data_IF_033865724870
#
_entry.id   IF_033865724870
#
_cell.length_a   1.000
_cell.length_b   1.000
_cell.length_c   1.000
_cell.angle_alpha   90.00
_cell.angle_beta   90.00
_cell.angle_gamma   90.00
#
_symmetry.space_group_name_H-M   'P 1'
#
loop_
_entity.id
_entity.type
_entity.pdbx_description
1 polymer ?
#
# COMPACT_ATOMS: atom_id res chain seq x y z
N UNK A 1 4.84 74.45 8.38
CA UNK A 1 6.11 74.56 8.45
C UNK A 1 6.06 73.06 8.60
N UNK A 2 6.47 72.20 7.61
CA UNK A 2 6.08 70.79 7.51
C UNK A 2 6.89 69.92 8.77
N UNK A 3 5.76 68.86 8.72
CA UNK A 3 6.80 67.61 9.21
C UNK A 3 5.91 66.41 9.18
N UNK A 4 6.13 65.94 7.93
CA UNK A 4 5.56 64.24 7.30
C UNK A 4 6.83 63.57 8.25
N UNK A 5 6.48 62.74 8.88
CA UNK A 5 7.19 61.71 9.33
C UNK A 5 6.48 60.63 9.94
N UNK A 6 6.20 59.82 9.09
CA UNK A 6 5.45 58.03 9.80
C UNK A 6 4.95 57.42 8.16
N UNK A 7 5.86 57.17 7.48
CA UNK A 7 5.70 55.75 6.56
C UNK A 7 7.02 55.95 5.60
N UNK A 8 7.72 55.20 6.36
CA UNK A 8 8.65 53.66 5.84
C UNK A 8 9.37 52.63 6.35
N UNK A 9 8.36 52.34 7.66
CA UNK A 9 8.17 50.83 7.82
C UNK A 9 7.56 49.99 6.98
N UNK A 10 6.48 50.48 7.08
CA UNK A 10 5.43 49.28 6.28
C UNK A 10 6.26 48.58 4.86
N UNK A 11 6.97 49.10 4.45
CA UNK A 11 7.38 48.90 2.99
C UNK A 11 8.46 47.92 2.77
N UNK A 12 9.19 48.47 3.67
CA UNK A 12 10.41 47.38 3.74
C UNK A 12 10.55 45.58 4.35
N UNK A 13 9.04 45.66 5.42
CA UNK A 13 8.65 44.47 5.54
C UNK A 13 8.02 43.74 4.64
N UNK A 14 7.39 44.13 4.13
CA UNK A 14 6.49 43.72 2.34
C UNK A 14 7.43 42.82 1.29
N UNK A 15 9.10 44.02 1.34
CA UNK A 15 9.82 43.34 0.56
C UNK A 15 10.17 41.93 0.85
N UNK A 16 10.64 42.00 2.45
CA UNK A 16 11.22 40.78 3.04
C UNK A 16 10.03 39.86 3.12
N UNK A 17 8.76 40.15 3.38
CA UNK A 17 8.01 39.04 3.20
C UNK A 17 7.65 38.57 1.85
N UNK A 18 7.72 39.40 0.66
CA UNK A 18 7.67 38.75 -0.89
C UNK A 18 9.15 37.89 -1.21
N UNK A 19 10.64 38.30 -0.44
CA UNK A 19 12.03 37.26 -0.68
C UNK A 19 11.61 36.32 -0.37
N UNK A 20 10.98 36.22 0.93
CA UNK A 20 10.95 34.72 2.06
C UNK A 20 9.84 33.79 1.43
N UNK A 21 9.35 34.90 0.58
CA UNK A 21 7.88 33.55 -0.40
C UNK A 21 8.15 33.31 -1.36
N UNK A 22 8.70 34.19 -2.12
CA UNK A 22 9.53 33.59 -2.79
C UNK A 22 10.42 32.73 -3.45
N UNK A 23 11.47 32.76 -2.39
CA UNK A 23 11.99 31.58 -1.58
C UNK A 23 12.10 30.03 -1.18
N UNK A 24 11.07 30.54 -0.32
CA UNK A 24 10.23 28.98 0.11
C UNK A 24 9.39 28.44 -1.05
N UNK A 25 8.50 29.00 -1.89
CA UNK A 25 8.51 28.95 -2.86
C UNK A 25 9.26 28.16 -3.70
N UNK A 26 9.94 28.83 -4.16
CA UNK A 26 11.52 28.38 -5.26
C UNK A 26 12.13 26.87 -4.83
N UNK A 27 12.43 27.00 -2.86
CA UNK A 27 12.67 25.71 -2.45
C UNK A 27 11.60 24.49 -2.32
N UNK A 28 10.40 25.25 -2.09
CA UNK A 28 9.32 23.91 -2.15
C UNK A 28 9.14 23.14 -3.62
N UNK A 29 9.25 24.12 -4.38
CA UNK A 29 8.98 23.76 -6.02
C UNK A 29 10.65 23.02 -6.34
N UNK A 30 11.79 23.03 -5.83
CA UNK A 30 13.03 22.41 -6.33
C UNK A 30 12.47 21.30 -5.25
N UNK A 31 12.04 20.96 -3.61
CA UNK A 31 11.97 19.95 -2.98
C UNK A 31 11.32 19.16 -3.69
N UNK A 32 9.72 19.71 -4.36
CA UNK A 32 8.99 18.63 -5.17
C UNK A 32 9.58 17.81 -6.89
N UNK A 33 10.78 18.77 -6.88
CA UNK A 33 11.40 18.55 -8.52
C UNK A 33 12.49 17.47 -7.88
N UNK A 34 13.26 17.25 -6.65
CA UNK A 34 14.50 16.45 -6.73
C UNK A 34 13.51 15.15 -5.90
N UNK A 35 12.26 15.65 -5.37
CA UNK A 35 11.07 14.66 -4.66
C UNK A 35 11.14 13.30 -5.87
N UNK A 36 10.65 13.96 -7.01
CA UNK A 36 10.06 13.49 -8.29
C UNK A 36 11.68 12.97 -8.73
N UNK A 37 12.25 13.51 -9.02
CA UNK A 37 13.45 12.80 -9.82
C UNK A 37 13.93 11.83 -8.39
N UNK A 38 14.26 11.69 -7.31
CA UNK A 38 14.35 10.50 -6.64
C UNK A 38 13.21 9.29 -6.39
N UNK A 39 12.20 9.76 -6.95
CA UNK A 39 10.70 8.57 -7.08
C UNK A 39 11.28 8.02 -8.54
N UNK A 40 12.07 8.85 -9.84
CA UNK A 40 12.04 8.18 -10.74
C UNK A 40 13.56 7.38 -11.08
N UNK A 41 14.13 7.57 -10.18
CA UNK A 41 15.80 6.95 -9.87
C UNK A 41 15.12 5.92 -9.05
N UNK A 42 13.84 5.76 -8.64
CA UNK A 42 13.80 4.81 -7.38
C UNK A 42 12.89 3.84 -8.19
N UNK A 43 12.01 4.29 -9.26
CA UNK A 43 11.39 3.75 -9.98
C UNK A 43 12.06 3.21 -10.99
N UNK A 44 13.48 3.72 -11.89
CA UNK A 44 14.44 3.10 -12.66
C UNK A 44 15.22 1.80 -11.98
N UNK A 45 15.85 2.10 -10.76
CA UNK A 45 16.45 1.16 -10.21
C UNK A 45 15.29 0.07 -9.70
N UNK A 46 14.41 0.22 -9.22
CA UNK A 46 13.47 -1.25 -8.70
C UNK A 46 13.31 -2.32 -10.03
N UNK A 47 12.80 -1.01 -11.50
CA UNK A 47 13.04 -1.85 -12.55
C UNK A 47 14.04 -2.15 -13.31
N UNK A 48 15.41 -2.07 -12.86
CA UNK A 48 16.63 -2.49 -12.95
C UNK A 48 17.52 -3.70 -11.89
N UNK A 49 17.01 -3.64 -10.88
CA UNK A 49 16.07 -4.52 -9.70
C UNK A 49 15.58 -6.05 -10.53
N UNK A 50 14.46 -5.65 -10.79
CA UNK A 50 13.29 -6.66 -11.26
C UNK A 50 13.94 -7.11 -12.55
N UNK A 51 15.20 -6.69 -13.17
CA UNK A 51 15.42 -7.48 -14.37
C UNK A 51 17.02 -8.03 -13.64
N UNK A 52 17.30 -7.64 -12.85
CA UNK A 52 18.35 -8.68 -12.29
C UNK A 52 18.30 -9.95 -11.68
N UNK A 53 16.95 -10.04 -10.52
CA UNK A 53 16.37 -10.67 -9.39
C UNK A 53 15.90 -11.71 -10.51
N UNK A 54 15.89 -11.87 -11.93
CA UNK A 54 15.62 -12.83 -12.69
C UNK A 54 16.17 -13.92 -12.50
N UNK A 55 17.30 -14.39 -11.83
CA UNK A 55 18.21 -15.84 -11.64
C UNK A 55 18.36 -16.26 -9.83
N UNK A 56 17.28 -15.79 -8.88
CA UNK A 56 17.52 -16.18 -7.72
C UNK A 56 16.56 -17.69 -7.69
N UNK A 57 16.86 -18.93 -7.83
CA UNK A 57 16.48 -20.67 -7.66
C UNK A 57 16.70 -20.50 -6.18
N UNK A 58 15.37 -20.37 -5.43
CA UNK A 58 15.24 -20.69 -4.22
C UNK A 58 14.32 -22.23 -4.10
N UNK A 59 14.53 -23.14 -3.70
CA UNK A 59 14.26 -24.31 -3.18
C UNK A 59 13.35 -24.38 -1.90
N UNK A 60 12.15 -24.41 -1.97
CA UNK A 60 11.40 -24.37 -0.95
C UNK A 60 10.02 -25.17 -1.25
N UNK A 61 10.00 -26.31 -0.31
CA UNK A 61 8.90 -27.39 -0.57
C UNK A 61 7.88 -27.60 0.52
N UNK A 62 7.46 -26.13 0.70
CA UNK A 62 6.67 -26.00 2.18
C UNK A 62 5.35 -25.83 1.24
N UNK A 63 4.51 -26.11 0.53
CA UNK A 63 3.30 -25.70 0.04
C UNK A 63 2.12 -26.59 1.17
N UNK A 64 0.77 -25.57 0.99
CA UNK A 64 -0.16 -25.93 1.54
C UNK A 64 -0.81 -27.32 1.05
N UNK A 65 -1.64 -28.38 1.24
CA UNK A 65 -2.51 -29.19 0.74
C UNK A 65 -3.38 -28.36 -0.07
N UNK A 66 -3.30 -28.73 -1.78
CA UNK A 66 -4.79 -28.17 -2.19
C UNK A 66 -6.08 -28.24 -2.01
N UNK A 67 -6.08 -28.86 -0.88
CA UNK A 67 -7.70 -28.39 -0.05
C UNK A 67 -7.82 -27.19 0.52
N UNK A 68 -6.46 -26.73 1.02
CA UNK A 68 -6.58 -25.41 1.65
C UNK A 68 -7.01 -24.30 0.94
N UNK A 69 -6.71 -24.61 -0.82
CA UNK A 69 -6.84 -23.41 -1.53
C UNK A 69 -8.53 -23.43 -1.46
N UNK A 70 -9.49 -24.28 -1.57
CA UNK A 70 -10.69 -24.18 -1.85
C UNK A 70 -11.87 -23.89 -0.55
N UNK A 71 -11.21 -24.59 0.85
CA UNK A 71 -11.55 -23.76 2.21
C UNK A 71 -11.14 -21.80 1.81
N UNK A 72 -10.16 -21.57 1.34
CA UNK A 72 -9.36 -20.09 1.46
C UNK A 72 -10.20 -19.40 0.55
N UNK A 73 -10.79 -19.80 -0.72
CA UNK A 73 -11.74 -19.15 -1.62
C UNK A 73 -13.11 -19.10 -1.03
N UNK A 74 -13.29 -20.08 0.16
CA UNK A 74 -15.04 -20.20 0.66
C UNK A 74 -15.12 -19.14 1.96
N UNK A 75 -13.40 -18.93 2.74
CA UNK A 75 -13.47 -18.30 3.57
C UNK A 75 -13.33 -16.30 3.38
N UNK A 76 -13.05 -16.53 1.99
CA UNK A 76 -12.09 -15.37 1.87
C UNK A 76 -13.75 -14.83 1.15
N UNK A 77 -14.37 -14.88 0.84
CA UNK A 77 -15.92 -14.31 0.57
C UNK A 77 -16.37 -13.58 1.51
N UNK A 78 -16.58 -14.63 2.94
CA UNK A 78 -17.42 -13.72 4.07
C UNK A 78 -16.59 -12.48 4.90
N UNK A 79 -14.87 -12.70 4.67
CA UNK A 79 -14.49 -12.13 5.54
C UNK A 79 -13.83 -11.10 4.64
N UNK A 80 -13.59 -10.85 3.18
CA UNK A 80 -13.41 -10.09 2.17
C UNK A 80 -14.83 -8.90 2.36
N UNK A 81 -15.91 -9.41 2.32
CA UNK A 81 -17.34 -8.76 2.50
C UNK A 81 -17.76 -7.71 3.97
N UNK A 82 -16.99 -8.65 4.86
CA UNK A 82 -16.80 -7.93 6.27
C UNK A 82 -15.80 -6.87 6.41
N UNK A 83 -14.78 -7.28 5.85
CA UNK A 83 -13.95 -6.20 5.93
C UNK A 83 -13.72 -5.17 4.74
N UNK A 84 -14.50 -5.61 3.72
CA UNK A 84 -15.06 -4.02 3.35
C UNK A 84 -16.07 -3.10 3.84
N UNK A 85 -16.62 -3.90 4.40
CA UNK A 85 -18.00 -3.08 5.69
C UNK A 85 -17.16 -2.46 6.74
N UNK A 86 -16.51 -2.43 7.50
CA UNK A 86 -15.69 -2.27 7.94
C UNK A 86 -15.03 -1.10 7.61
N UNK A 87 -14.28 -0.94 6.73
CA UNK A 87 -13.44 -0.19 6.32
C UNK A 87 -14.94 1.11 5.90
N UNK A 88 -15.94 0.92 5.24
CA UNK A 88 -16.77 2.31 4.85
C UNK A 88 -16.63 2.87 6.07
N UNK A 89 -17.53 2.01 7.54
CA UNK A 89 -18.27 1.96 8.85
C UNK A 89 -16.81 3.24 9.17
N UNK A 90 -15.86 3.02 9.03
CA UNK A 90 -14.46 4.04 9.51
C UNK A 90 -14.56 5.00 9.09
N UNK A 91 -14.77 4.93 7.47
CA UNK A 91 -14.79 6.30 6.87
C UNK A 91 -16.00 7.44 7.29
N UNK A 92 -17.12 6.87 7.38
CA UNK A 92 -18.52 7.97 7.63
C UNK A 92 -18.36 8.11 9.00
N UNK A 93 -17.33 7.56 10.25
CA UNK A 93 -17.12 8.60 11.57
C UNK A 93 -16.10 9.27 11.35
N UNK A 94 -15.55 9.31 10.11
CA UNK A 94 -14.20 10.69 9.75
C UNK A 94 -14.90 11.82 9.79
N UNK A 95 -16.09 12.00 9.31
CA UNK A 95 -17.08 12.78 8.64
C UNK A 95 -17.45 14.19 9.76
N UNK A 96 -17.41 13.46 11.10
CA UNK A 96 -17.64 14.54 12.33
C UNK A 96 -16.97 15.20 13.03
N UNK A 97 -16.64 16.57 12.86
CA UNK A 97 -15.59 17.54 13.41
C UNK A 97 -15.04 17.51 14.65
N UNK A 98 -16.12 17.14 15.26
CA UNK A 98 -16.42 16.70 16.92
C UNK A 98 -15.09 15.59 17.67
N UNK A 99 -14.96 14.97 16.70
CA UNK A 99 -13.99 13.03 17.40
C UNK A 99 -12.79 13.40 16.71
N UNK A 100 -12.24 14.22 16.30
CA UNK A 100 -11.24 14.13 15.59
C UNK A 100 -9.95 14.38 16.25
N UNK A 101 -9.93 14.90 16.67
CA UNK A 101 -8.58 15.58 18.59
C UNK A 101 -8.73 13.86 19.12
N UNK A 102 -9.71 13.46 19.79
CA UNK A 102 -9.96 12.18 20.75
C UNK A 102 -9.69 10.58 19.67
N UNK A 103 -10.00 10.87 18.48
CA UNK A 103 -9.61 9.70 17.69
C UNK A 103 -7.99 9.32 17.50
N UNK A 104 -7.08 10.26 17.29
CA UNK A 104 -5.22 10.20 17.05
C UNK A 104 -4.96 9.61 18.53
N UNK A 105 -5.85 9.99 19.47
CA UNK A 105 -5.30 9.07 21.18
C UNK A 105 -6.29 7.82 21.21
N UNK A 106 -7.12 7.63 20.74
CA UNK A 106 -7.96 6.75 20.45
C UNK A 106 -7.21 5.46 19.18
N UNK A 107 -6.23 5.78 18.48
CA UNK A 107 -5.51 5.05 17.75
C UNK A 107 -4.44 4.36 18.37
N UNK A 108 -3.88 4.64 19.23
CA UNK A 108 -2.81 4.26 19.97
C UNK A 108 -3.28 2.99 21.18
N UNK A 109 -4.16 3.20 21.60
CA UNK A 109 -5.17 1.73 22.35
C UNK A 109 -5.29 0.84 21.47
N UNK A 110 -6.13 0.97 20.21
CA UNK A 110 -6.31 0.31 19.63
C UNK A 110 -5.38 -0.47 18.83
N UNK A 111 -4.41 0.28 18.38
CA UNK A 111 -3.27 -0.58 18.25
C UNK A 111 -2.23 -1.56 19.08
N UNK A 112 -2.29 -0.66 20.16
CA UNK A 112 -1.96 -1.40 21.68
C UNK A 112 -2.77 -2.42 22.23
N UNK A 113 -4.16 -2.42 21.68
CA UNK A 113 -4.70 -3.76 22.48
C UNK A 113 -5.23 -3.25 23.58
N UNK A 114 -6.00 -1.60 24.19
CA UNK A 114 -5.54 -1.57 25.21
C UNK A 114 -7.36 -0.32 24.68
N UNK A 115 -8.12 -1.00 23.97
CA UNK A 115 -9.49 0.24 23.80
C UNK A 115 -10.44 -0.68 22.94
N UNK A 116 -12.06 -0.18 23.40
CA UNK A 116 -13.19 -0.97 23.09
C UNK A 116 -13.27 -0.95 21.46
N UNK A 117 -12.20 -1.22 20.93
CA UNK A 117 -12.36 -1.65 19.40
C UNK A 117 -13.97 -2.85 18.97
N UNK A 118 -14.31 -2.89 18.26
CA UNK A 118 -15.81 -3.91 17.75
C UNK A 118 -14.63 -5.24 17.52
N UNK A 119 -14.62 -5.99 18.19
CA UNK A 119 -13.85 -7.45 17.85
C UNK A 119 -14.33 -8.05 16.32
N UNK A 120 -15.11 -7.25 15.87
CA UNK A 120 -15.11 -7.80 14.54
C UNK A 120 -13.96 -7.52 13.49
N UNK A 121 -14.05 -6.41 13.40
CA UNK A 121 -12.74 -5.13 12.95
C UNK A 121 -11.32 -6.51 13.21
N UNK A 122 -11.10 -7.29 14.17
CA UNK A 122 -10.59 -7.67 14.18
C UNK A 122 -10.47 -9.31 13.61
N UNK A 123 -11.35 -9.73 14.17
CA UNK A 123 -11.92 -10.96 13.55
C UNK A 123 -11.79 -10.98 11.76
N UNK A 124 -12.54 -10.08 11.42
CA UNK A 124 -12.44 -9.44 9.95
C UNK A 124 -11.02 -9.62 9.60
N UNK A 125 -9.78 -8.62 10.22
CA UNK A 125 -8.75 -8.74 9.50
C UNK A 125 -8.01 -10.12 9.83
N UNK A 126 -8.54 -10.95 10.77
CA UNK A 126 -7.69 -11.86 10.55
C UNK A 126 -7.77 -12.94 10.06
N UNK A 127 -9.27 -13.38 9.89
CA UNK A 127 -10.24 -14.03 9.27
C UNK A 127 -9.41 -13.76 7.47
N UNK A 128 -9.54 -12.47 6.96
CA UNK A 128 -8.86 -11.59 5.86
C UNK A 128 -7.37 -12.37 5.29
N UNK A 129 -6.69 -12.16 6.65
CA UNK A 129 -5.44 -12.56 6.01
C UNK A 129 -5.07 -13.73 5.96
N UNK A 130 -5.79 -14.93 6.95
CA UNK A 130 -5.85 -16.22 7.05
C UNK A 130 -6.27 -17.01 5.68
N UNK A 131 -7.32 -16.17 4.94
CA UNK A 131 -7.95 -16.26 3.74
C UNK A 131 -7.19 -16.00 2.61
N UNK A 132 -6.54 -14.89 2.51
CA UNK A 132 -5.40 -14.42 1.21
C UNK A 132 -4.26 -15.64 1.84
N UNK A 133 -3.70 -15.85 2.88
CA UNK A 133 -2.66 -16.68 2.23
C UNK A 133 -3.18 -18.17 2.71
N UNK A 134 -3.86 -18.95 2.82
CA UNK A 134 -4.69 -19.90 2.56
C UNK A 134 -4.76 -20.31 0.46
N UNK A 135 -5.22 -19.25 0.08
CA UNK A 135 -5.29 -18.86 -1.01
C UNK A 135 -4.31 -18.97 -1.99
N UNK A 136 -3.27 -17.75 -1.44
CA UNK A 136 -1.53 -18.08 -2.11
C UNK A 136 -1.05 -18.82 -1.63
N UNK A 137 -0.92 -19.34 -0.71
CA UNK A 137 0.16 -20.58 -0.07
C UNK A 137 -0.03 -22.26 -0.38
N UNK A 138 -1.42 -21.98 -1.16
CA UNK A 138 -2.00 -23.49 -1.01
C UNK A 138 -1.31 -24.02 -2.31
N UNK A 139 -1.20 -25.62 -2.54
CA UNK A 139 -0.46 -26.79 -3.62
C UNK A 139 -1.44 -26.59 -4.84
N UNK A 140 -0.84 -26.13 -6.23
CA UNK A 140 -1.72 -26.55 -7.33
C UNK A 140 -2.01 -28.61 -7.54
N UNK A 141 -2.35 -29.03 -8.12
CA UNK A 141 -3.25 -30.24 -8.43
C UNK A 141 -1.43 -30.74 -9.04
N UNK A 142 -0.99 -29.85 -10.40
CA UNK A 142 0.02 -29.97 -11.37
C UNK A 142 1.10 -29.41 -10.84
N UNK A 143 1.57 -29.62 -9.71
CA UNK A 143 2.80 -28.62 -9.19
C UNK A 143 4.14 -28.88 -10.19
N UNK A 144 4.61 -28.33 -10.91
CA UNK A 144 5.47 -28.63 -11.62
C UNK A 144 6.60 -27.34 -11.70
N UNK A 145 8.04 -27.53 -11.61
CA UNK A 145 9.05 -26.93 -10.90
C UNK A 145 8.70 -25.40 -12.01
N UNK A 146 8.20 -25.41 -13.15
CA UNK A 146 8.22 -24.10 -13.74
C UNK A 146 6.42 -23.19 -13.26
N UNK A 147 5.73 -24.25 -12.46
CA UNK A 147 4.76 -23.20 -11.65
C UNK A 147 5.25 -22.70 -10.60
N UNK A 148 5.83 -23.57 -10.23
CA UNK A 148 6.96 -23.07 -9.22
C UNK A 148 7.54 -21.13 -9.17
N UNK A 149 8.23 -21.79 -10.35
CA UNK A 149 9.23 -20.43 -10.77
C UNK A 149 7.96 -19.06 -10.88
N UNK A 150 6.71 -20.09 -11.51
CA UNK A 150 5.62 -18.44 -11.79
C UNK A 150 5.35 -17.63 -10.49
N UNK A 151 5.03 -19.18 -9.60
CA UNK A 151 4.53 -18.38 -7.84
C UNK A 151 5.75 -17.24 -7.70
N UNK A 152 6.63 -18.11 -7.24
CA UNK A 152 8.07 -16.93 -7.02
C UNK A 152 7.84 -15.79 -7.87
N UNK A 153 7.92 -15.72 -9.13
CA UNK A 153 8.47 -14.17 -9.65
C UNK A 153 6.93 -13.55 -9.42
N UNK A 154 5.65 -14.10 -9.35
CA UNK A 154 4.45 -13.41 -9.21
C UNK A 154 4.84 -12.69 -8.03
N UNK A 155 5.20 -13.44 -6.80
CA UNK A 155 5.03 -12.98 -5.48
C UNK A 155 6.04 -11.55 -5.17
N UNK A 156 7.10 -12.04 -5.91
CA UNK A 156 8.27 -11.01 -6.08
C UNK A 156 8.03 -9.65 -6.98
N UNK A 157 6.99 -9.72 -7.82
CA UNK A 157 6.79 -8.67 -8.39
C UNK A 157 5.46 -8.23 -7.95
N UNK A 158 4.69 -8.88 -7.20
CA UNK A 158 3.19 -8.33 -6.22
C UNK A 158 3.94 -7.23 -5.07
N UNK A 159 4.81 -7.84 -4.36
CA UNK A 159 5.66 -6.94 -3.47
C UNK A 159 6.49 -5.94 -3.65
N UNK A 160 7.08 -5.63 -4.95
CA UNK A 160 7.85 -4.28 -5.41
C UNK A 160 6.15 -3.60 -6.10
N UNK A 161 4.83 -4.15 -6.21
CA UNK A 161 3.66 -2.81 -6.88
C UNK A 161 3.61 -2.51 -5.50
N UNK A 162 3.43 -3.01 -5.09
CA UNK A 162 2.91 -2.64 -3.38
C UNK A 162 3.17 -1.33 -2.58
N UNK A 163 4.76 -1.74 -2.62
CA UNK A 163 5.89 -1.34 -2.26
C UNK A 163 5.95 0.21 -2.97
N UNK A 164 5.79 -0.13 -4.69
CA UNK A 164 5.50 1.30 -5.43
C UNK A 164 4.54 1.85 -4.84
N UNK A 165 3.31 2.01 -4.79
CA UNK A 165 2.15 1.81 -4.18
C UNK A 165 2.11 2.86 -2.77
N UNK A 166 2.79 2.25 -1.99
CA UNK A 166 2.94 2.79 -0.70
C UNK A 166 3.85 3.90 -0.90
N UNK A 167 4.97 3.77 -1.42
CA UNK A 167 5.58 5.41 -1.96
C UNK A 167 4.85 5.93 -2.00
N UNK A 168 3.97 5.79 -2.81
CA UNK A 168 2.87 6.95 -3.68
C UNK A 168 2.33 7.22 -2.93
N UNK A 169 1.38 6.54 -2.02
CA UNK A 169 0.82 6.81 -1.18
C UNK A 169 1.62 7.81 0.05
N UNK A 170 2.69 7.69 0.39
CA UNK A 170 3.17 8.44 1.33
C UNK A 170 3.60 10.08 0.67
N UNK A 171 3.51 10.13 -0.62
CA UNK A 171 4.00 11.18 -0.96
C UNK A 171 2.60 11.94 -1.15
N UNK A 172 1.43 11.53 -1.71
CA UNK A 172 0.28 11.97 -2.07
C UNK A 172 -0.70 12.14 -0.79
N UNK A 173 -0.82 11.35 0.23
CA UNK A 173 -1.40 10.96 1.45
C UNK A 173 -0.94 11.45 2.33
N UNK A 174 -1.25 12.81 3.26
CA UNK A 174 -0.69 12.87 4.31
C UNK A 174 -2.26 12.40 5.87
N UNK A 175 -1.33 12.31 7.23
CA UNK A 175 -1.95 12.45 7.75
C UNK A 175 -2.67 11.09 8.38
N UNK A 176 -3.77 11.15 9.04
CA UNK A 176 -4.66 9.83 9.18
C UNK A 176 -5.32 9.09 8.26
N UNK A 177 -5.36 9.87 7.08
CA UNK A 177 -5.32 8.89 5.92
C UNK A 177 -4.78 8.22 5.05
N UNK A 178 -2.98 8.69 5.36
CA UNK A 178 -1.87 7.85 5.39
C UNK A 178 -2.21 6.27 5.84
N UNK A 179 -2.50 6.54 7.60
CA UNK A 179 -2.54 5.30 8.44
C UNK A 179 -3.54 4.13 7.52
N UNK A 180 -4.47 4.47 6.97
CA UNK A 180 -6.09 3.44 6.76
C UNK A 180 -5.49 3.02 5.08
N UNK A 181 -4.61 3.54 4.56
CA UNK A 181 -4.12 3.38 3.17
C UNK A 181 -2.67 2.27 3.42
N UNK A 182 -2.07 2.97 3.94
CA UNK A 182 -0.39 1.69 4.82
C UNK A 182 -1.02 0.42 5.29
N UNK A 183 -2.18 0.45 6.16
CA UNK A 183 -2.94 -0.48 6.73
C UNK A 183 -3.67 -1.68 5.45
N UNK A 184 -4.70 -0.71 4.41
CA UNK A 184 -5.36 -1.76 3.19
C UNK A 184 -3.94 -2.16 2.53
N UNK A 185 -2.63 -1.56 2.16
CA UNK A 185 -1.16 -1.72 1.77
C UNK A 185 -0.63 -2.81 2.19
N UNK A 186 -1.41 -3.54 3.59
CA UNK A 186 -0.69 -5.39 3.64
C UNK A 186 -1.35 -6.31 3.01
N UNK A 187 -2.54 -5.81 3.03
CA UNK A 187 -3.30 -7.04 2.51
C UNK A 187 -3.19 -7.20 0.31
N UNK A 188 -2.97 -5.72 -0.23
CA UNK A 188 -2.87 -5.51 -1.67
C UNK A 188 -1.90 -6.37 -1.75
N UNK A 189 -0.64 -6.61 -0.88
CA UNK A 189 0.57 -7.47 -1.57
C UNK A 189 -0.30 -8.64 -2.22
N UNK A 190 -1.14 -9.78 -1.12
CA UNK A 190 -1.08 -11.08 -1.21
C UNK A 190 -2.25 -10.79 -2.11
N UNK A 191 -3.02 -9.87 -2.40
CA UNK A 191 -4.21 -10.11 -3.21
C UNK A 191 -3.52 -9.75 -5.17
N UNK A 192 -2.29 -8.72 -4.94
CA UNK A 192 -2.06 -8.84 -6.54
C UNK A 192 -1.03 -10.14 -6.33
N UNK A 193 -0.76 -10.73 -5.56
CA UNK A 193 0.15 -11.95 -5.84
C UNK A 193 -1.04 -13.15 -6.34
N UNK A 194 -1.76 -12.80 -6.10
CA UNK A 194 -3.08 -14.09 -6.32
C UNK A 194 -3.28 -13.78 -7.67
N UNK A 195 -3.63 -12.40 -7.72
CA UNK A 195 -4.84 -12.00 -9.22
C UNK A 195 -3.30 -12.34 -10.35
N UNK A 196 -2.08 -11.88 -9.70
CA UNK A 196 -1.11 -12.43 -10.83
C UNK A 196 -0.25 -13.72 -11.13
N UNK A 197 -0.34 -14.05 -10.32
CA UNK A 197 -0.14 -15.74 -10.13
C UNK A 197 -0.84 -16.80 -11.29
N UNK A 198 -2.54 -16.32 -10.76
CA UNK A 198 -3.50 -16.92 -11.68
C UNK A 198 -3.62 -16.45 -12.96
N UNK A 199 -3.21 -15.25 -12.89
CA UNK A 199 -3.69 -15.02 -14.91
C UNK A 199 -2.35 -15.58 -15.41
N UNK A 200 -0.57 -15.36 -15.25
CA UNK A 200 0.29 -16.03 -15.44
C UNK A 200 0.32 -17.57 -15.85
N UNK A 201 -0.29 -18.09 -14.47
CA UNK A 201 -0.67 -19.53 -14.99
C UNK A 201 -1.40 -19.71 -15.55
N UNK A 202 -2.75 -19.19 -16.22
CA UNK A 202 -3.91 -19.13 -17.00
C UNK A 202 -3.23 -18.93 -18.68
N UNK A 203 -2.28 -17.92 -18.66
CA UNK A 203 -1.87 -18.28 -20.21
C UNK A 203 -0.60 -19.17 -20.14
N UNK A 204 0.11 -19.49 -18.93
CA UNK A 204 0.93 -20.62 -19.01
C UNK A 204 0.50 -22.21 -19.92
N UNK A 205 -1.09 -22.06 -18.88
CA UNK A 205 -1.70 -23.59 -19.76
C UNK A 205 -2.26 -23.55 -20.85
N UNK A 206 -2.65 -22.26 -21.55
CA UNK A 206 -3.28 -22.29 -22.84
C UNK A 206 -2.01 -22.12 -23.74
N UNK A 207 -1.40 -22.00 -23.94
CA UNK A 207 -0.01 -22.23 -24.84
C UNK A 207 0.42 -23.88 -24.56
N UNK A 208 0.53 -23.80 -23.59
CA UNK A 208 0.98 -25.74 -23.37
C UNK A 208 0.13 -26.58 -24.36
N UNK A 209 -1.27 -25.85 -24.23
CA UNK A 209 -2.15 -26.67 -24.91
C UNK A 209 -2.37 -26.38 -26.46
N UNK A 210 -1.59 -25.14 -26.73
CA UNK A 210 -1.47 -24.88 -28.21
C UNK A 210 -0.40 -25.70 -28.83
N UNK A 211 0.32 -25.76 -28.29
CA UNK A 211 1.71 -26.58 -28.92
C UNK A 211 1.53 -28.21 -28.86
N UNK A 212 0.31 -28.63 -28.36
CA UNK A 212 0.14 -29.83 -28.66
C UNK A 212 -0.62 -30.13 -29.75
#
# INVERSE_FOLDING_TARGET
MYSYCKSTNYISNVWIYADIFDNEHLNCVKFILLFVLFICLFVKFTLLLLRNLKFIKMEMNYLFPAICKKIGWILLIPFGLLSIYCLFEFNYEGMNPVQVSSKAILFLPKFLGVGAGSALDEIATIGLAISLLLVGFSKEKDEDECIAKIRMNSLVWAILVNYLLLILATLFIYEVAYLSVAFVGMFTVLIFFIAKYKWELNRFRKNTLEDE
#
